data_IF_923325146401
#
_entry.id   IF_923325146401
#
_cell.length_a   1.000
_cell.length_b   1.000
_cell.length_c   1.000
_cell.angle_alpha   90.00
_cell.angle_beta   90.00
_cell.angle_gamma   90.00
#
_symmetry.space_group_name_H-M   'P 1'
#
loop_
_entity.id
_entity.type
_entity.pdbx_description
1 polymer ?
#
# COMPACT_ATOMS: atom_id res chain seq x y z
N UNK A 1 -22.01 -10.90 -32.85
CA UNK A 1 -20.45 -11.06 -34.12
C UNK A 1 -19.79 -9.75 -33.66
N UNK A 2 -20.22 -8.71 -34.77
CA UNK A 2 -19.05 -7.28 -34.40
C UNK A 2 -18.89 -7.21 -32.72
N UNK A 3 -19.97 -7.23 -32.03
CA UNK A 3 -19.56 -6.62 -30.57
C UNK A 3 -18.82 -8.25 -29.51
N UNK A 4 -18.98 -9.64 -30.58
CA UNK A 4 -18.10 -10.61 -29.70
C UNK A 4 -16.17 -10.02 -30.30
N UNK A 5 -16.28 -9.94 -31.56
CA UNK A 5 -15.14 -10.12 -31.96
C UNK A 5 -14.52 -8.45 -31.36
N UNK A 6 -15.04 -7.12 -31.05
CA UNK A 6 -14.58 -6.48 -30.46
C UNK A 6 -14.17 -6.48 -28.95
N UNK A 7 -15.16 -7.09 -28.47
CA UNK A 7 -14.74 -7.71 -26.81
C UNK A 7 -13.69 -8.52 -26.20
N UNK A 8 -13.38 -9.26 -27.67
CA UNK A 8 -12.19 -10.35 -27.82
C UNK A 8 -10.73 -9.54 -28.15
N UNK A 9 -11.30 -8.70 -28.51
CA UNK A 9 -9.92 -7.75 -29.36
C UNK A 9 -9.55 -6.82 -27.54
N UNK A 10 -10.47 -6.23 -27.25
CA UNK A 10 -10.50 -5.43 -25.88
C UNK A 10 -10.12 -6.35 -24.78
N UNK A 11 -9.94 -7.91 -24.15
CA UNK A 11 -9.75 -8.28 -23.39
C UNK A 11 -8.14 -8.66 -23.86
N UNK A 12 -7.79 -9.04 -25.55
CA UNK A 12 -6.32 -9.27 -25.73
C UNK A 12 -5.35 -7.99 -25.44
N UNK A 13 -5.74 -6.78 -25.43
CA UNK A 13 -5.12 -5.89 -25.26
C UNK A 13 -5.12 -5.45 -23.63
N UNK A 14 -6.03 -5.77 -23.17
CA UNK A 14 -5.84 -5.16 -21.80
C UNK A 14 -5.30 -6.81 -21.27
N UNK A 15 -5.17 -7.70 -21.50
CA UNK A 15 -3.79 -8.63 -21.05
C UNK A 15 -2.29 -8.22 -21.62
N UNK A 16 -2.24 -8.12 -22.51
CA UNK A 16 -1.23 -7.20 -23.40
C UNK A 16 -0.67 -5.77 -22.50
N UNK A 17 -1.59 -5.00 -21.55
CA UNK A 17 -1.76 -3.63 -20.69
C UNK A 17 -0.88 -4.03 -19.67
N UNK A 18 -1.47 -5.54 -18.83
CA UNK A 18 -1.55 -5.72 -17.66
C UNK A 18 -0.12 -6.82 -17.96
N UNK A 19 0.37 -7.91 -18.57
CA UNK A 19 1.54 -7.91 -18.60
C UNK A 19 2.66 -7.10 -18.42
N UNK A 20 2.55 -5.64 -19.81
CA UNK A 20 3.47 -4.71 -19.75
C UNK A 20 3.68 -3.93 -18.14
N UNK A 21 2.16 -3.51 -17.35
CA UNK A 21 2.24 -3.44 -16.28
C UNK A 21 3.06 -3.78 -15.28
N UNK A 22 3.26 -5.51 -15.21
CA UNK A 22 3.49 -6.19 -14.81
C UNK A 22 4.93 -6.16 -14.61
N UNK A 23 5.08 -6.36 -15.81
CA UNK A 23 7.10 -6.29 -15.96
C UNK A 23 7.59 -5.05 -15.72
N UNK A 24 6.96 -3.75 -15.96
CA UNK A 24 7.45 -2.38 -16.02
C UNK A 24 7.57 -2.32 -13.75
N UNK A 25 6.44 -3.11 -13.26
CA UNK A 25 6.28 -3.17 -11.48
C UNK A 25 7.52 -4.48 -11.28
N UNK A 26 7.85 -4.79 -11.92
CA UNK A 26 9.06 -5.98 -11.21
C UNK A 26 10.32 -5.09 -11.65
N UNK A 27 10.36 -4.68 -12.93
CA UNK A 27 11.79 -4.16 -12.63
C UNK A 27 11.95 -2.62 -12.09
N UNK A 28 10.84 -2.02 -11.84
CA UNK A 28 10.32 -0.49 -10.77
C UNK A 28 11.32 -1.30 -9.27
N UNK A 29 10.62 -2.55 -8.75
CA UNK A 29 10.79 -3.09 -7.66
C UNK A 29 12.51 -3.89 -7.68
N UNK A 30 12.89 -3.74 -8.47
CA UNK A 30 14.27 -4.87 -8.92
C UNK A 30 15.44 -3.40 -8.52
N UNK A 31 15.09 -2.09 -8.62
CA UNK A 31 15.47 -0.85 -9.47
C UNK A 31 15.54 -0.26 -7.52
N UNK A 32 14.59 0.09 -7.17
CA UNK A 32 14.50 -0.04 -5.93
C UNK A 32 15.58 -0.89 -4.31
N UNK A 33 15.26 -2.14 -4.76
CA UNK A 33 15.80 -3.11 -3.87
C UNK A 33 17.36 -3.45 -4.19
N UNK A 34 17.88 -3.14 -5.38
CA UNK A 34 19.47 -2.55 -5.76
C UNK A 34 19.86 -1.44 -5.00
N UNK A 35 18.79 -0.14 -4.67
CA UNK A 35 19.37 1.14 -3.92
C UNK A 35 18.51 1.12 -3.09
N UNK A 36 19.07 0.47 -1.57
CA UNK A 36 18.75 0.91 -0.36
C UNK A 36 18.41 2.57 -0.27
N UNK A 37 19.26 3.41 -0.24
CA UNK A 37 19.32 4.91 -0.30
C UNK A 37 17.72 5.09 -1.17
N UNK A 38 17.92 5.06 -2.79
CA UNK A 38 16.69 4.87 -2.90
C UNK A 38 14.99 4.30 -2.39
N UNK A 39 15.45 3.49 -2.50
CA UNK A 39 14.22 2.58 -1.03
C UNK A 39 13.91 3.53 -0.02
N UNK A 40 15.19 3.83 0.53
CA UNK A 40 14.93 4.55 2.27
C UNK A 40 14.53 5.99 1.76
N UNK A 41 14.72 6.87 0.70
CA UNK A 41 14.04 8.12 0.28
C UNK A 41 12.37 8.27 1.00
N UNK A 42 12.39 9.91 0.84
CA UNK A 42 11.07 10.01 1.66
C UNK A 42 9.90 9.94 0.14
N UNK A 43 10.44 10.05 -0.91
CA UNK A 43 9.85 10.11 -2.24
C UNK A 43 10.25 8.45 -3.12
N UNK A 44 9.59 7.75 -3.41
CA UNK A 44 10.09 6.66 -4.24
C UNK A 44 10.39 7.17 -5.58
N UNK A 45 11.01 7.13 -6.29
CA UNK A 45 11.39 7.20 -7.87
C UNK A 45 12.66 6.32 -8.70
N UNK A 46 11.72 5.71 -9.70
CA UNK A 46 12.32 4.77 -10.72
C UNK A 46 12.18 5.70 -11.50
N UNK A 47 13.20 5.07 -12.96
CA UNK A 47 13.15 5.40 -13.87
C UNK A 47 13.37 4.43 -15.06
N UNK A 48 13.31 4.36 -16.28
CA UNK A 48 13.53 3.08 -16.82
C UNK A 48 13.30 3.05 -18.89
N UNK A 49 14.02 2.94 -19.63
CA UNK A 49 13.93 3.21 -20.74
C UNK A 49 12.87 2.25 -21.68
N UNK A 50 11.97 3.03 -22.45
CA UNK A 50 11.03 2.29 -22.94
C UNK A 50 9.49 1.91 -22.58
N UNK A 51 9.72 2.64 -21.52
CA UNK A 51 8.54 2.62 -20.31
C UNK A 51 7.26 3.03 -20.59
N UNK A 52 6.47 2.50 -21.35
CA UNK A 52 5.10 2.81 -21.58
C UNK A 52 4.46 3.90 -20.78
N UNK A 53 4.36 5.29 -21.58
CA UNK A 53 3.82 6.77 -20.88
C UNK A 53 2.33 6.07 -20.56
N UNK A 54 1.45 5.04 -21.04
CA UNK A 54 0.38 4.99 -21.05
C UNK A 54 0.38 4.29 -19.61
N UNK A 55 1.26 3.50 -19.20
CA UNK A 55 1.16 2.67 -18.26
C UNK A 55 1.50 2.75 -16.71
N UNK A 56 2.74 3.77 -16.76
CA UNK A 56 3.54 4.53 -15.47
C UNK A 56 2.58 4.71 -14.29
N UNK A 57 1.91 5.98 -15.29
CA UNK A 57 0.62 5.74 -13.61
C UNK A 57 -0.33 4.59 -13.22
N UNK A 58 -0.21 4.03 -13.67
CA UNK A 58 -0.60 2.25 -12.91
C UNK A 58 0.01 2.15 -12.29
N UNK A 59 1.93 1.95 -12.66
CA UNK A 59 2.92 1.57 -11.77
C UNK A 59 2.93 2.02 -10.64
N UNK A 60 3.23 3.66 -10.71
CA UNK A 60 3.32 4.58 -9.92
C UNK A 60 2.42 4.72 -8.55
N UNK A 61 0.87 3.87 -9.34
CA UNK A 61 -0.57 3.44 -8.40
C UNK A 61 -0.12 2.42 -7.33
N UNK A 62 0.40 1.05 -7.81
CA UNK A 62 1.25 0.04 -7.39
C UNK A 62 1.99 0.26 -6.52
N UNK A 63 2.91 0.73 -6.77
CA UNK A 63 3.98 1.07 -6.22
C UNK A 63 3.36 2.17 -4.47
N UNK A 64 2.35 2.87 -4.60
CA UNK A 64 2.23 3.51 -3.42
C UNK A 64 1.52 2.43 -2.45
N UNK A 65 0.53 2.05 -3.47
CA UNK A 65 -0.31 0.68 -2.14
C UNK A 65 0.79 -0.22 -1.46
N UNK A 66 1.89 -0.75 -2.08
CA UNK A 66 2.83 -1.48 -2.03
C UNK A 66 4.08 -1.24 -0.35
N UNK A 67 4.33 0.39 -0.70
CA UNK A 67 5.09 0.97 -0.05
C UNK A 67 4.54 2.08 0.44
N UNK A 68 3.52 2.70 0.80
CA UNK A 68 2.78 3.79 1.29
C UNK A 68 3.88 5.01 1.74
N UNK A 69 4.33 5.24 -0.11
CA UNK A 69 5.25 6.60 -0.07
C UNK A 69 5.06 6.92 -1.39
N UNK A 70 4.82 8.15 -1.42
CA UNK A 70 5.02 8.83 -2.58
C UNK A 70 5.85 8.40 -3.44
N UNK A 71 5.22 7.77 -5.20
CA UNK A 71 6.24 7.22 -5.55
C UNK A 71 5.44 8.05 -7.04
N UNK A 72 7.06 8.03 -7.82
CA UNK A 72 7.09 8.72 -9.06
C UNK A 72 7.74 7.50 -9.94
N UNK A 73 7.17 7.44 -10.95
CA UNK A 73 7.67 6.70 -12.60
C UNK A 73 7.73 7.53 -13.69
N UNK A 74 9.33 7.30 -14.11
CA UNK A 74 9.47 8.01 -15.22
C UNK A 74 10.27 7.05 -16.30
N UNK A 75 9.34 7.17 -17.56
CA UNK A 75 9.50 6.71 -18.19
C UNK A 75 10.02 7.45 -19.95
N UNK A 76 11.58 6.90 -20.21
CA UNK A 76 12.36 7.58 -21.46
C UNK A 76 12.63 6.82 -22.57
N UNK A 77 11.82 8.11 -23.69
CA UNK A 77 11.95 7.41 -24.75
C UNK A 77 12.71 8.45 -25.89
N UNK A 78 13.43 8.08 -26.57
CA UNK A 78 14.68 8.97 -27.17
C UNK A 78 15.32 9.92 -26.32
N UNK A 79 15.08 11.60 -26.40
CA UNK A 79 15.48 12.43 -25.90
C UNK A 79 14.66 13.29 -24.90
N UNK A 80 13.46 12.77 -24.66
CA UNK A 80 12.27 12.98 -23.68
C UNK A 80 12.01 12.07 -22.55
N UNK A 81 11.74 12.41 -21.78
CA UNK A 81 11.72 11.75 -20.16
C UNK A 81 10.02 12.19 -19.93
N UNK A 82 9.20 11.09 -19.73
CA UNK A 82 7.65 11.89 -18.84
C UNK A 82 7.43 10.86 -17.59
N UNK A 83 6.87 11.35 -16.86
CA UNK A 83 6.96 11.11 -15.61
C UNK A 83 5.59 11.05 -15.05
N UNK A 84 5.23 9.94 -14.00
CA UNK A 84 3.46 9.93 -13.54
C UNK A 84 3.85 9.65 -11.97
N UNK A 85 3.22 10.67 -11.46
CA UNK A 85 3.22 10.32 -9.42
C UNK A 85 2.14 9.98 -9.11
N UNK A 86 1.73 9.27 -8.16
CA UNK A 86 1.16 9.79 -6.70
C UNK A 86 1.30 9.68 -5.44
N UNK A 87 0.73 10.47 -4.66
CA UNK A 87 1.36 10.48 -3.24
C UNK A 87 -0.18 10.46 -2.47
N UNK A 88 0.37 9.97 -1.21
CA UNK A 88 -0.22 10.08 -0.04
C UNK A 88 -0.52 11.43 0.58
N UNK A 89 -1.43 11.47 1.39
CA UNK A 89 -2.06 12.93 2.31
C UNK A 89 -1.21 12.96 2.62
N UNK A 90 -1.44 14.68 2.97
CA UNK A 90 0.11 15.40 3.67
C UNK A 90 1.36 15.63 3.08
N UNK A 91 1.10 15.08 1.20
CA UNK A 91 2.87 15.24 0.44
C UNK A 91 1.38 15.72 -0.71
N UNK A 92 1.92 17.07 -1.32
CA UNK A 92 1.73 17.58 -2.64
C UNK A 92 2.63 17.70 -3.50
N UNK A 93 2.29 16.60 -4.90
CA UNK A 93 3.09 16.34 -5.58
C UNK A 93 3.11 17.70 -6.51
N UNK A 94 1.89 18.18 -6.31
CA UNK A 94 2.02 19.75 -7.10
C UNK A 94 3.00 20.75 -6.88
N UNK A 95 3.13 20.72 -5.24
CA UNK A 95 4.22 21.67 -5.13
C UNK A 95 5.56 21.30 -4.61
N UNK A 96 5.46 19.92 -4.83
CA UNK A 96 6.60 19.53 -5.16
C UNK A 96 7.42 19.77 -6.58
N UNK A 97 6.92 19.17 -7.79
CA UNK A 97 6.65 19.73 -8.78
C UNK A 97 7.29 20.96 -9.30
N UNK A 98 6.26 21.97 -8.72
CA UNK A 98 6.37 23.31 -8.78
C UNK A 98 8.16 23.72 -8.19
N UNK A 99 8.25 23.43 -7.14
CA UNK A 99 9.78 23.14 -6.07
C UNK A 99 11.21 22.57 -7.48
N UNK A 100 10.62 21.45 -8.45
CA UNK A 100 11.49 21.84 -9.06
C UNK A 100 11.02 21.72 -11.13
N UNK A 101 10.60 22.65 -11.06
CA UNK A 101 10.30 23.15 -12.12
C UNK A 101 10.92 23.44 -13.49
N UNK A 102 12.63 24.06 -12.58
CA UNK A 102 13.27 24.57 -13.71
C UNK A 102 13.88 23.58 -14.49
N UNK A 103 13.61 22.01 -14.23
CA UNK A 103 13.55 21.00 -14.94
C UNK A 103 12.62 20.46 -15.79
N UNK A 104 11.93 20.92 -15.74
CA UNK A 104 10.57 20.17 -16.47
C UNK A 104 9.88 21.28 -17.43
N UNK A 105 9.91 20.53 -18.64
CA UNK A 105 8.95 20.96 -19.81
C UNK A 105 7.82 21.83 -19.87
N UNK A 106 7.39 20.62 -18.99
CA UNK A 106 5.62 20.94 -18.28
C UNK A 106 4.93 19.99 -16.92
N UNK A 107 4.14 20.28 -15.96
CA UNK A 107 3.51 19.63 -15.57
C UNK A 107 2.22 20.12 -14.71
N UNK A 108 1.79 18.81 -14.20
CA UNK A 108 0.51 19.40 -13.95
C UNK A 108 0.15 17.96 -13.23
N UNK A 109 -1.48 18.46 -12.62
CA UNK A 109 -2.09 17.44 -11.30
C UNK A 109 -2.58 18.03 -10.23
N UNK A 110 -2.90 17.41 -9.40
CA UNK A 110 -3.40 17.70 -7.65
C UNK A 110 -2.26 17.40 -6.75
N UNK A 111 -2.93 17.54 -5.37
CA UNK A 111 -1.97 17.13 -4.33
C UNK A 111 -1.41 15.79 -4.43
N UNK A 112 -2.63 14.55 -4.77
CA UNK A 112 -2.21 12.96 -4.86
C UNK A 112 -1.87 12.56 -6.35
N UNK A 113 -2.12 13.33 -7.21
CA UNK A 113 -1.39 12.67 -8.56
C UNK A 113 -1.29 13.34 -9.43
N UNK A 114 -0.30 13.66 -10.02
CA UNK A 114 0.40 14.47 -11.13
C UNK A 114 1.31 13.86 -11.94
N UNK A 115 1.25 14.41 -13.63
CA UNK A 115 2.01 14.06 -14.20
C UNK A 115 3.35 15.10 -15.19
N UNK A 116 4.13 15.15 -15.64
CA UNK A 116 5.24 15.96 -16.01
C UNK A 116 6.14 15.81 -17.33
N UNK A 117 6.61 16.48 -18.07
CA UNK A 117 8.07 15.89 -19.12
C UNK A 117 8.83 16.78 -18.60
N UNK A 118 10.14 16.08 -19.01
CA UNK A 118 11.34 16.86 -18.95
C UNK A 118 12.08 16.34 -19.76
N UNK A 119 13.34 17.12 -20.66
CA UNK A 119 14.55 16.28 -20.83
C UNK A 119 15.14 15.22 -20.53
N UNK A 120 15.40 14.16 -20.97
CA UNK A 120 16.62 13.15 -20.72
C UNK A 120 17.50 13.90 -19.53
N UNK A 121 18.18 14.77 -20.25
CA UNK A 121 19.50 15.12 -19.51
C UNK A 121 19.38 15.32 -18.54
N UNK A 122 18.07 16.37 -17.83
CA UNK A 122 17.84 16.67 -16.85
C UNK A 122 16.94 15.59 -15.50
N UNK A 123 17.30 14.74 -15.97
CA UNK A 123 16.23 13.27 -15.16
C UNK A 123 16.96 13.17 -13.99
N UNK A 124 18.07 13.07 -13.88
CA UNK A 124 19.13 13.24 -12.28
C UNK A 124 18.93 14.19 -11.52
N UNK A 125 19.52 15.53 -12.27
CA UNK A 125 18.77 16.79 -11.56
C UNK A 125 18.02 16.94 -11.18
N UNK A 126 16.62 16.51 -11.91
CA UNK A 126 15.06 17.13 -11.27
C UNK A 126 14.80 16.08 -10.03
N UNK A 127 15.43 14.13 -10.03
CA UNK A 127 15.70 13.35 -9.03
C UNK A 127 16.31 14.23 -7.36
N UNK A 128 17.89 14.76 -7.83
CA UNK A 128 18.25 15.15 -6.92
C UNK A 128 17.76 16.17 -6.32
N UNK A 129 17.06 17.17 -6.61
CA UNK A 129 16.63 18.77 -6.58
C UNK A 129 14.91 18.00 -5.56
N UNK A 130 14.26 17.07 -6.33
CA UNK A 130 12.95 16.37 -5.76
C UNK A 130 13.44 15.43 -4.04
N UNK A 131 14.36 14.99 -4.28
CA UNK A 131 14.37 14.14 -3.01
C UNK A 131 15.04 15.61 -1.82
N UNK A 132 16.21 16.53 -2.39
CA UNK A 132 16.83 17.24 -1.48
C UNK A 132 15.03 18.32 -1.01
N UNK A 133 14.49 18.31 -1.80
CA UNK A 133 12.70 19.10 -0.76
C UNK A 133 12.20 18.72 0.10
N UNK A 134 11.88 16.79 -0.56
CA UNK A 134 11.38 16.55 0.33
C UNK A 134 12.07 15.58 1.62
N UNK A 135 13.55 16.29 1.32
CA UNK A 135 13.92 16.04 2.98
C UNK A 135 14.52 17.30 3.58
N UNK A 136 14.16 18.36 2.82
CA UNK A 136 14.15 19.71 3.48
C UNK A 136 12.41 19.91 4.63
N UNK A 137 11.85 19.71 3.46
CA UNK A 137 10.07 19.91 3.46
C UNK A 137 9.42 19.24 4.75
N UNK A 138 9.82 17.68 4.78
CA UNK A 138 9.45 16.87 5.32
C UNK A 138 10.41 15.97 6.51
N UNK A 139 10.44 16.48 7.17
CA UNK A 139 11.89 15.82 8.58
C UNK A 139 11.02 14.77 8.94
N UNK A 140 9.84 14.88 8.84
CA UNK A 140 9.18 13.08 9.27
C UNK A 140 7.99 13.18 8.09
N UNK A 141 7.89 12.25 7.20
CA UNK A 141 6.93 11.76 6.65
C UNK A 141 5.69 11.59 7.32
N UNK A 142 4.41 12.14 6.02
CA UNK A 142 2.91 11.65 6.68
C UNK A 142 3.21 10.19 6.32
N UNK A 143 2.11 9.44 7.44
CA UNK A 143 1.74 8.23 7.41
C UNK A 143 0.40 8.25 6.87
N UNK A 144 0.18 7.04 5.88
CA UNK A 144 -1.26 6.46 4.80
C UNK A 144 -1.81 6.57 6.34
N UNK A 145 -3.61 6.83 6.69
CA UNK A 145 -3.90 6.55 7.63
C UNK A 145 -5.19 5.70 6.83
N UNK A 146 -5.74 4.99 7.10
CA UNK A 146 -7.30 4.11 6.67
C UNK A 146 -8.45 4.92 7.98
N UNK A 147 -9.22 5.75 7.96
CA UNK A 147 -9.97 5.83 8.96
C UNK A 147 -11.27 4.77 8.54
N UNK A 148 -11.97 4.39 10.03
CA UNK A 148 -13.30 3.40 9.67
C UNK A 148 -14.28 4.30 10.13
N UNK A 149 -15.44 3.79 9.35
CA UNK A 149 -16.61 5.20 9.78
C UNK A 149 -17.09 4.23 10.84
N UNK A 150 -17.20 2.71 10.68
CA UNK A 150 -17.93 2.79 12.46
C UNK A 150 -17.13 1.24 13.12
N UNK A 151 -17.32 0.81 13.96
CA UNK A 151 -16.94 -0.42 15.14
C UNK A 151 -18.35 -1.13 15.46
N UNK A 152 -18.48 -1.84 14.39
CA UNK A 152 -20.24 -2.76 14.24
C UNK A 152 -20.60 -3.42 15.97
N UNK A 153 -21.92 -3.36 16.19
CA UNK A 153 -22.56 -4.37 17.12
C UNK A 153 -22.58 -5.57 16.05
N UNK A 154 -23.32 -6.06 16.85
CA UNK A 154 -24.14 -7.94 16.04
C UNK A 154 -25.36 -7.44 15.37
N UNK A 155 -26.16 -6.73 16.01
CA UNK A 155 -27.39 -6.30 15.02
C UNK A 155 -27.28 -5.46 13.84
N UNK A 156 -25.92 -4.29 13.80
CA UNK A 156 -25.84 -3.58 12.75
C UNK A 156 -25.45 -5.10 11.47
N UNK A 157 -24.70 -6.53 12.10
CA UNK A 157 -24.44 -7.36 10.85
C UNK A 157 -25.54 -7.79 10.55
N UNK A 158 -26.66 -7.74 11.06
CA UNK A 158 -27.97 -8.22 10.05
C UNK A 158 -28.37 -8.45 9.38
N UNK A 159 -28.53 -9.16 8.02
CA UNK A 159 -28.96 -8.67 6.72
C UNK A 159 -29.64 -7.70 6.41
N UNK A 160 -30.49 -7.45 7.23
CA UNK A 160 -31.44 -6.37 7.36
C UNK A 160 -30.93 -5.10 7.45
N UNK A 161 -29.78 -5.09 8.31
CA UNK A 161 -29.27 -3.89 8.36
C UNK A 161 -27.93 -3.40 7.35
N UNK A 162 -27.55 -4.61 6.96
CA UNK A 162 -26.46 -4.68 5.80
C UNK A 162 -27.38 -4.23 4.27
N UNK A 163 -28.55 -4.51 4.26
CA UNK A 163 -29.55 -4.45 2.94
C UNK A 163 -29.53 -3.01 3.35
N UNK A 164 -29.91 -1.86 4.26
CA UNK A 164 -30.23 -0.85 4.36
C UNK A 164 -29.07 0.07 3.54
N UNK A 165 -27.75 -0.38 3.25
CA UNK A 165 -26.33 0.22 3.48
C UNK A 165 -26.51 0.91 1.86
N UNK A 166 -27.27 0.41 0.94
CA UNK A 166 -27.91 0.89 -0.03
C UNK A 166 -28.15 1.92 -0.86
N UNK A 167 -29.21 2.80 0.43
CA UNK A 167 -29.11 3.69 0.24
C UNK A 167 -28.07 4.60 0.57
N UNK A 168 -27.16 4.47 1.02
CA UNK A 168 -25.86 5.49 0.44
C UNK A 168 -25.12 5.50 -0.99
N UNK A 169 -25.79 4.40 -2.12
CA UNK A 169 -25.39 4.24 -2.93
C UNK A 169 -25.82 5.41 -3.83
N UNK A 170 -25.30 5.48 -4.94
CA UNK A 170 -23.62 4.97 -5.46
C UNK A 170 -22.53 5.54 -5.12
N UNK A 171 -21.87 4.57 -4.29
CA UNK A 171 -20.16 4.80 -4.24
C UNK A 171 -19.68 5.24 -5.44
N UNK A 172 -18.50 6.04 -5.20
CA UNK A 172 -17.30 6.85 -5.76
C UNK A 172 -16.77 7.97 -5.01
N UNK A 173 -16.09 8.76 -5.67
CA UNK A 173 -15.21 9.55 -5.14
C UNK A 173 -16.29 10.22 -4.58
N UNK A 174 -15.63 11.09 -2.97
CA UNK A 174 -16.57 11.72 -1.87
C UNK A 174 -17.21 10.83 -1.13
N UNK A 175 -17.95 9.93 -1.81
CA UNK A 175 -18.84 9.08 -0.87
C UNK A 175 -18.34 8.00 -1.43
N UNK A 176 -17.31 7.38 -0.55
CA UNK A 176 -16.97 5.98 -0.41
C UNK A 176 -18.06 4.94 0.13
N UNK A 177 -17.68 3.50 -0.19
CA UNK A 177 -18.14 2.65 0.52
C UNK A 177 -18.23 2.75 2.04
N UNK A 178 -18.40 2.04 3.23
CA UNK A 178 -18.31 2.48 4.00
C UNK A 178 -17.14 0.83 4.91
N UNK A 179 -16.82 1.19 5.75
CA UNK A 179 -15.59 1.08 6.33
C UNK A 179 -15.94 0.45 7.86
N UNK A 180 -15.70 -0.85 7.97
CA UNK A 180 -15.91 -1.68 9.07
C UNK A 180 -14.83 -1.90 10.03
N UNK A 181 -14.63 -1.31 11.47
CA UNK A 181 -13.73 -2.15 12.11
C UNK A 181 -14.31 -3.21 13.00
N UNK A 182 -13.60 -4.67 12.67
CA UNK A 182 -14.17 -5.39 13.70
C UNK A 182 -12.87 -5.99 14.59
N UNK A 183 -12.78 -4.90 15.96
CA UNK A 183 -11.92 -5.42 16.92
C UNK A 183 -11.83 -6.66 17.59
N UNK A 184 -10.48 -7.25 17.52
CA UNK A 184 -10.36 -8.69 18.62
C UNK A 184 -11.06 -9.97 17.96
N UNK A 185 -11.05 -9.78 16.87
CA UNK A 185 -11.25 -10.90 16.02
C UNK A 185 -10.49 -12.28 16.50
N UNK A 186 -11.43 -13.52 16.84
CA UNK A 186 -10.61 -14.90 17.08
C UNK A 186 -10.28 -15.66 15.63
N UNK A 187 -9.21 -15.84 15.18
CA UNK A 187 -8.96 -16.50 13.91
C UNK A 187 -9.28 -17.86 14.23
N UNK A 188 -10.77 -18.90 13.58
CA UNK A 188 -11.22 -20.11 14.18
C UNK A 188 -9.81 -20.92 13.15
N UNK A 189 -10.33 -20.69 11.50
CA UNK A 189 -9.72 -21.53 10.49
C UNK A 189 -9.58 -20.47 9.43
N UNK A 190 -8.31 -20.97 8.70
CA UNK A 190 -8.12 -20.79 7.55
C UNK A 190 -8.26 -21.27 6.27
N UNK A 191 -8.18 -21.00 5.35
CA UNK A 191 -8.08 -21.80 3.96
C UNK A 191 -8.12 -21.51 2.76
N UNK A 192 -7.08 -21.86 1.49
CA UNK A 192 -6.68 -20.79 0.13
C UNK A 192 -8.19 -21.25 -0.17
N UNK A 193 -8.42 -19.95 -1.20
CA UNK A 193 -9.22 -19.71 -2.55
C UNK A 193 -8.44 -19.76 -3.66
N UNK A 194 -9.29 -19.71 -4.99
CA UNK A 194 -8.83 -19.71 -6.25
C UNK A 194 -7.38 -20.35 -6.01
N UNK A 195 -6.99 -21.75 -5.77
CA UNK A 195 -5.93 -22.02 -5.99
C UNK A 195 -4.56 -21.44 -5.56
N UNK A 196 -4.81 -20.73 -4.17
CA UNK A 196 -4.34 -20.15 -2.83
C UNK A 196 -3.69 -18.51 -3.51
N UNK A 197 -4.78 -18.51 -4.49
CA UNK A 197 -4.74 -16.99 -4.78
C UNK A 197 -5.07 -15.78 -4.22
N UNK A 198 -5.65 -16.03 -3.35
CA UNK A 198 -7.11 -15.09 -2.02
C UNK A 198 -6.64 -16.16 -0.91
N UNK A 199 -7.04 -15.89 0.10
CA UNK A 199 -7.36 -16.44 1.56
C UNK A 199 -9.27 -16.49 1.88
N UNK A 200 -9.72 -17.01 2.78
CA UNK A 200 -10.54 -17.34 3.58
C UNK A 200 -10.47 -17.45 4.79
N UNK A 201 -10.74 -17.20 5.24
CA UNK A 201 -10.72 -17.28 7.07
C UNK A 201 -11.96 -17.34 7.68
N UNK A 202 -12.59 -18.22 8.70
CA UNK A 202 -13.69 -18.01 9.83
C UNK A 202 -12.64 -17.35 10.77
N UNK A 203 -13.40 -16.68 11.63
CA UNK A 203 -13.29 -15.51 12.99
C UNK A 203 -14.30 -15.14 13.71
N UNK A 204 -13.87 -15.11 15.06
CA UNK A 204 -15.19 -14.87 16.16
C UNK A 204 -14.98 -13.32 16.04
N UNK A 205 -16.37 -12.56 16.10
CA UNK A 205 -16.56 -11.62 16.82
C UNK A 205 -17.78 -11.22 17.80
N UNK A 206 -17.21 -10.66 18.79
CA UNK A 206 -18.52 -10.43 19.69
C UNK A 206 -18.91 -12.31 20.03
N UNK A 207 -18.30 -13.03 19.94
CA UNK A 207 -19.18 -14.60 20.19
C UNK A 207 -19.77 -14.96 18.97
N UNK A 208 -20.55 -14.25 17.96
CA UNK A 208 -20.38 -14.62 16.66
C UNK A 208 -19.54 -14.56 15.49
N UNK A 209 -19.65 -16.06 14.76
CA UNK A 209 -18.48 -16.32 13.60
C UNK A 209 -19.11 -15.76 12.51
N UNK A 210 -17.79 -15.39 11.99
CA UNK A 210 -18.08 -14.65 10.40
C UNK A 210 -17.10 -15.09 9.70
N UNK A 211 -17.61 -15.01 8.05
CA UNK A 211 -16.28 -15.46 7.04
C UNK A 211 -16.11 -14.35 6.42
N UNK A 212 -14.43 -14.23 6.31
CA UNK A 212 -13.72 -13.34 5.78
C UNK A 212 -13.26 -13.46 4.64
N UNK A 213 -13.16 -13.04 3.77
CA UNK A 213 -12.62 -12.85 2.16
C UNK A 213 -11.34 -11.68 1.79
N UNK A 214 -10.39 -12.39 1.83
CA UNK A 214 -8.78 -11.61 2.04
C UNK A 214 -8.52 -11.80 0.45
N UNK A 215 -8.51 -10.95 -0.44
CA UNK A 215 -8.70 -10.89 -2.06
C UNK A 215 -7.11 -10.16 -1.54
N UNK A 216 -6.41 -9.28 -1.52
CA UNK A 216 -5.64 -8.57 -1.72
C UNK A 216 -4.10 -9.73 -1.07
N UNK A 217 -4.51 -11.13 -0.32
CA UNK A 217 -3.49 -11.93 0.07
C UNK A 217 -3.40 -13.12 -0.42
N UNK A 218 -2.70 -13.55 -1.03
CA UNK A 218 -2.86 -15.14 -1.27
C UNK A 218 -2.34 -16.14 0.30
N UNK A 219 -2.96 -17.23 0.16
CA UNK A 219 -2.71 -17.86 1.49
C UNK A 219 -1.63 -18.10 1.69
N UNK A 220 -0.58 -18.58 1.39
CA UNK A 220 1.12 -18.56 1.76
C UNK A 220 1.64 -17.69 2.08
N UNK A 221 0.91 -16.11 2.03
CA UNK A 221 1.28 -15.03 2.65
C UNK A 221 0.52 -14.58 4.01
N UNK A 222 -0.96 -15.17 4.17
CA UNK A 222 -1.36 -14.67 4.56
C UNK A 222 -0.61 -14.41 6.28
N UNK A 223 -0.15 -15.66 6.95
CA UNK A 223 1.03 -14.88 8.06
C UNK A 223 0.08 -15.11 9.37
N UNK A 224 -1.54 -15.17 9.37
CA UNK A 224 -2.25 -15.32 10.79
C UNK A 224 -3.03 -17.11 11.16
N UNK A 225 -2.86 -17.22 11.65
CA UNK A 225 -3.21 -18.79 12.55
C UNK A 225 -4.61 -18.94 13.28
N UNK A 226 -5.28 -19.97 13.73
CA UNK A 226 -5.97 -19.95 14.51
C UNK A 226 -5.73 -19.88 15.83
N UNK A 227 -6.41 -19.30 16.70
CA UNK A 227 -5.95 -18.54 18.26
C UNK A 227 -5.50 -17.06 18.36
N UNK A 228 -5.08 -16.90 16.86
CA UNK A 228 -4.53 -15.38 16.71
C UNK A 228 -5.47 -14.18 16.92
N UNK A 229 -5.38 -13.20 17.75
CA UNK A 229 -6.14 -12.31 17.80
C UNK A 229 -6.31 -11.10 16.50
N UNK A 230 -7.14 -11.05 15.83
CA UNK A 230 -6.77 -9.82 14.93
C UNK A 230 -7.41 -8.44 14.86
N UNK A 231 -7.26 -7.21 14.38
CA UNK A 231 -8.48 -6.30 13.84
C UNK A 231 -8.64 -6.08 12.56
N UNK A 232 -9.87 -5.99 11.82
CA UNK A 232 -10.19 -6.57 10.71
C UNK A 232 -10.77 -5.24 9.92
N UNK A 233 -10.15 -4.69 9.44
CA UNK A 233 -10.70 -3.19 8.59
C UNK A 233 -11.97 -3.74 6.95
N UNK A 234 -12.26 -3.75 7.13
CA UNK A 234 -13.35 -4.50 6.16
C UNK A 234 -14.39 -3.51 5.70
N UNK A 235 -15.09 -4.07 4.27
CA UNK A 235 -16.44 -3.71 3.77
C UNK A 235 -17.35 -5.01 4.10
N UNK A 236 -18.75 -4.40 4.35
CA UNK A 236 -19.54 -5.79 4.62
C UNK A 236 -20.47 -5.78 3.43
N UNK A 237 -20.71 -6.96 3.07
CA UNK A 237 -21.84 -6.99 1.57
C UNK A 237 -23.18 -8.74 1.93
N UNK A 238 -23.69 -8.80 1.24
CA UNK A 238 -24.63 -9.65 1.22
C UNK A 238 -24.15 -10.48 0.39
N UNK A 239 -23.77 -11.55 0.18
CA UNK A 239 -23.62 -12.25 0.06
C UNK A 239 -24.92 -13.47 -0.70
N UNK A 240 -25.40 -13.60 -1.79
CA UNK A 240 -26.42 -14.58 -2.35
C UNK A 240 -25.96 -15.72 -3.21
N UNK A 241 -26.42 -16.77 -2.59
CA UNK A 241 -26.25 -18.10 -3.20
C UNK A 241 -27.32 -18.97 -3.07
N UNK A 242 -27.48 -19.83 -4.09
CA UNK A 242 -28.62 -20.92 -4.04
C UNK A 242 -29.75 -20.23 -3.30
N UNK A 243 -30.64 -18.70 -3.39
CA UNK A 243 -31.52 -18.23 -2.87
C UNK A 243 -31.22 -18.28 -0.92
N UNK A 244 -30.26 -18.36 -0.71
CA UNK A 244 -29.47 -17.73 0.68
C UNK A 244 -28.63 -17.15 0.62
N UNK A 245 -29.32 -15.88 1.95
CA UNK A 245 -28.48 -14.68 1.96
C UNK A 245 -27.89 -15.04 3.33
N UNK A 246 -26.07 -14.48 3.29
CA UNK A 246 -25.51 -14.77 4.21
C UNK A 246 -24.62 -13.23 4.00
N UNK A 247 -23.99 -12.57 5.47
CA UNK A 247 -23.14 -11.31 5.12
C UNK A 247 -21.95 -12.42 5.11
N UNK A 248 -21.43 -11.42 3.99
CA UNK A 248 -19.77 -11.53 3.53
C UNK A 248 -18.80 -10.37 4.07
N UNK A 249 -17.90 -10.57 4.84
CA UNK A 249 -16.39 -9.70 5.21
C UNK A 249 -15.91 -9.45 4.46
N UNK A 250 -15.34 -8.44 3.67
CA UNK A 250 -14.40 -8.40 2.45
C UNK A 250 -13.39 -7.80 3.00
N UNK A 251 -12.31 -8.17 3.54
CA UNK A 251 -11.20 -7.61 4.21
C UNK A 251 -10.44 -6.67 3.45
N UNK A 252 -10.43 -5.93 3.62
CA UNK A 252 -9.46 -4.14 2.81
C UNK A 252 -8.18 -4.06 3.70
N UNK A 253 -7.99 -4.85 5.21
CA UNK A 253 -6.84 -5.00 6.02
C UNK A 253 -7.18 -5.66 6.98
N UNK A 254 -6.06 -6.07 8.09
CA UNK A 254 -6.03 -6.72 8.83
C UNK A 254 -4.17 -6.50 9.46
N UNK A 255 -4.93 -6.65 11.03
CA UNK A 255 -3.33 -6.66 11.84
C UNK A 255 -3.75 -7.53 13.49
N UNK A 256 -2.45 -7.35 14.15
CA UNK A 256 -2.85 -8.08 14.93
C UNK A 256 -3.32 -7.26 15.83
N UNK A 257 -4.55 -7.58 16.89
CA UNK A 257 -5.11 -6.07 17.66
C UNK A 257 -3.44 -6.25 19.13
N UNK A 258 -2.80 -6.72 19.17
CA UNK A 258 -1.64 -6.16 19.75
C UNK A 258 -0.53 -5.63 19.70
N UNK A 259 -0.89 -4.83 18.20
CA UNK A 259 0.05 -4.22 17.40
C UNK A 259 0.54 -2.59 18.14
N UNK A 260 1.58 -2.65 18.17
CA UNK A 260 1.85 -1.06 19.26
C UNK A 260 2.18 -0.46 17.82
N UNK A 261 1.24 0.26 17.12
CA UNK A 261 0.75 1.06 16.33
C UNK A 261 1.64 2.53 16.41
N UNK A 262 1.44 3.38 17.43
CA UNK A 262 2.48 4.14 17.21
C UNK A 262 4.20 4.27 18.04
N UNK A 263 4.45 2.58 18.50
CA UNK A 263 5.85 2.74 19.04
C UNK A 263 6.43 2.26 17.35
N UNK A 264 5.47 1.19 16.51
CA UNK A 264 6.11 0.85 15.29
C UNK A 264 6.45 2.30 14.01
N UNK A 265 5.15 3.15 14.06
CA UNK A 265 5.67 4.20 13.21
C UNK A 265 6.57 4.94 13.66
N UNK A 266 6.99 5.39 15.02
CA UNK A 266 7.94 6.00 15.78
C UNK A 266 9.67 5.19 15.10
N UNK A 267 9.35 4.19 15.75
CA UNK A 267 10.45 3.09 15.62
C UNK A 267 11.24 3.42 14.09
N UNK A 268 10.21 3.13 12.77
CA UNK A 268 10.14 3.37 11.40
C UNK A 268 10.76 4.60 11.00
N UNK A 269 10.24 5.90 11.97
CA UNK A 269 10.65 6.75 11.37
C UNK A 269 12.30 7.28 11.72
N UNK A 270 12.45 6.83 12.84
CA UNK A 270 13.68 6.32 14.01
C UNK A 270 14.88 5.46 13.02
N UNK A 271 15.07 4.81 12.59
CA UNK A 271 15.13 3.42 11.24
C UNK A 271 15.25 4.22 10.41
N UNK A 272 14.19 5.13 9.51
CA UNK A 272 14.76 5.84 7.77
C UNK A 272 15.51 6.70 8.72
N UNK A 273 15.57 7.58 9.22
CA UNK A 273 17.00 8.63 9.57
C UNK A 273 17.83 8.01 9.90
N UNK A 274 18.22 7.26 9.98
CA UNK A 274 19.69 6.13 10.22
C UNK A 274 20.35 6.20 8.97
N UNK A 275 19.06 5.41 8.45
CA UNK A 275 19.60 4.68 6.75
C UNK A 275 19.54 6.02 6.22
N UNK A 276 19.23 7.31 6.02
CA UNK A 276 19.60 8.10 5.39
C UNK A 276 21.06 9.50 5.99
N UNK A 277 21.58 8.81 7.48
CA UNK A 277 22.37 9.00 7.59
C UNK A 277 22.34 10.23 8.27
N UNK A 278 20.96 10.51 8.70
CA UNK A 278 20.97 11.76 9.56
C UNK A 278 21.19 11.48 11.04
N UNK A 279 21.98 12.49 11.55
CA UNK A 279 22.15 12.48 13.38
C UNK A 279 21.05 12.05 13.81
N UNK A 280 20.78 10.91 14.49
CA UNK A 280 19.60 10.50 15.66
C UNK A 280 20.38 10.50 16.95
N UNK A 281 19.17 10.85 17.78
CA UNK A 281 19.42 10.50 19.60
C UNK A 281 19.69 8.88 19.80
N UNK A 282 20.94 8.55 19.84
CA UNK A 282 20.69 6.64 20.70
C UNK A 282 19.79 7.02 21.72
N UNK A 283 19.16 8.04 22.40
CA UNK A 283 18.90 7.60 23.52
C UNK A 283 16.67 7.14 23.29
N UNK A 284 16.62 7.68 22.11
CA UNK A 284 15.33 7.83 21.90
C UNK A 284 15.47 5.85 21.04
N UNK A 285 16.32 5.57 20.82
CA UNK A 285 16.14 3.72 20.11
C UNK A 285 16.10 3.07 21.81
N UNK A 286 16.24 3.27 23.05
CA UNK A 286 16.15 3.12 23.79
C UNK A 286 14.49 2.75 24.49
N UNK A 287 14.37 4.15 24.67
CA UNK A 287 12.11 4.31 24.99
C UNK A 287 11.70 3.62 23.10
N UNK A 288 12.17 3.26 22.30
CA UNK A 288 11.19 2.62 20.99
C UNK A 288 11.19 1.40 20.98
N UNK A 289 12.30 0.83 21.37
CA UNK A 289 12.80 -0.44 21.54
C UNK A 289 11.95 -1.65 22.89
N UNK A 290 11.26 -2.37 22.77
CA UNK A 290 11.22 -2.82 24.14
C UNK A 290 12.63 -3.84 24.72
N UNK A 291 12.61 -4.46 25.96
CA UNK A 291 13.78 -5.06 26.52
C UNK A 291 14.44 -5.46 25.50
N UNK A 292 15.34 -6.12 25.24
CA UNK A 292 16.20 -6.73 24.99
C UNK A 292 15.49 -8.91 24.75
N UNK A 293 15.10 -9.12 26.02
CA UNK A 293 14.56 -10.26 26.47
C UNK A 293 13.17 -10.50 25.59
N UNK A 294 12.45 -9.60 25.55
CA UNK A 294 10.87 -10.10 24.90
C UNK A 294 10.86 -9.64 23.44
N UNK A 295 12.29 -8.75 22.78
CA UNK A 295 11.79 -8.91 21.37
C UNK A 295 11.37 -10.22 20.53
N UNK A 296 10.15 -10.43 20.76
CA UNK A 296 9.69 -11.38 19.38
C UNK A 296 8.75 -10.79 18.69
N UNK A 297 9.77 -9.40 17.18
CA UNK A 297 9.14 -9.05 16.45
C UNK A 297 7.53 -9.31 16.10
N UNK A 298 6.85 -8.59 16.14
CA UNK A 298 5.19 -8.71 15.89
C UNK A 298 5.82 -9.40 14.13
N UNK A 299 5.36 -10.59 13.72
CA UNK A 299 5.15 -11.24 12.61
C UNK A 299 5.22 -10.33 11.31
N UNK A 300 3.89 -9.38 11.55
CA UNK A 300 3.62 -8.46 10.68
C UNK A 300 4.97 -7.09 10.79
N UNK A 301 5.57 -7.14 11.61
CA UNK A 301 6.72 -6.18 12.02
C UNK A 301 7.41 -6.78 10.79
N UNK A 302 7.94 -8.32 11.33
CA UNK A 302 9.04 -8.54 10.60
C UNK A 302 8.83 -9.09 9.28
N UNK A 303 7.72 -9.04 8.83
CA UNK A 303 6.86 -9.23 7.71
C UNK A 303 7.22 -7.87 6.71
N UNK A 304 7.09 -6.91 7.05
CA UNK A 304 7.05 -5.51 6.67
C UNK A 304 8.23 -5.37 6.78
N UNK A 305 9.20 -5.56 7.37
CA UNK A 305 10.64 -5.18 7.76
C UNK A 305 11.36 -6.09 6.28
N UNK A 306 11.06 -7.62 6.27
CA UNK A 306 11.60 -8.39 5.58
C UNK A 306 11.33 -8.38 3.92
N UNK A 307 9.87 -7.50 3.44
CA UNK A 307 9.88 -6.77 2.53
C UNK A 307 10.83 -5.47 1.88
N UNK A 308 11.79 -5.26 3.26
CA UNK A 308 12.75 -4.17 3.08
C UNK A 308 14.24 -5.24 3.57
N UNK A 309 14.15 -5.73 2.72
CA UNK A 309 15.10 -7.86 3.20
C UNK A 309 16.70 -7.02 3.56
N UNK A 310 17.31 -6.05 3.11
CA UNK A 310 18.55 -5.81 3.43
C UNK A 310 18.85 -5.49 5.10
N UNK A 311 17.78 -4.80 5.72
CA UNK A 311 18.16 -3.71 6.63
C UNK A 311 17.26 -4.36 7.92
N UNK A 312 16.47 -5.28 7.85
CA UNK A 312 15.90 -6.29 8.46
C UNK A 312 17.14 -7.50 9.00
N UNK A 313 17.78 -7.76 8.03
CA UNK A 313 18.60 -8.71 8.02
C UNK A 313 19.86 -7.88 8.64
N UNK A 314 20.09 -7.26 8.80
CA UNK A 314 21.31 -5.56 9.53
C UNK A 314 20.51 -5.64 10.98
N UNK A 315 19.48 -5.54 11.04
CA UNK A 315 19.06 -5.20 12.28
C UNK A 315 19.05 -6.36 13.27
N UNK A 316 18.55 -7.75 12.80
CA UNK A 316 18.53 -8.93 13.11
C UNK A 316 19.98 -9.50 13.28
N UNK A 317 21.01 -9.69 12.76
CA UNK A 317 22.40 -9.44 12.65
C UNK A 317 23.52 -9.28 13.83
N UNK A 318 22.85 -7.62 14.10
CA UNK A 318 23.48 -7.07 15.12
C UNK A 318 23.10 -7.02 16.15
N UNK A 319 21.26 -7.97 17.05
CA UNK A 319 21.21 -8.01 18.21
C UNK A 319 20.19 -6.80 18.89
N UNK A 320 20.10 -6.32 17.44
CA UNK A 320 18.96 -4.85 18.25
C UNK A 320 17.53 -5.09 17.04
#
# INVERSE_FOLDING_TARGET
>A
QIAEIKAQELNELNAKRKQIESDILEMAKAQLISDPKAFNSRVLIVCGEGWNHGIIGIVSARLLELYEKPCIVIGIEGDEARGSARSIEGFSLYTALDACSEHLTRFGGHTKAAGFSLPKDKVDDFIAQLRSYADEKFPSMPVMTTEADIEPELSDLEISSIENLRHLQPYGEENNAPLFLMRNCTIISSRPLKDGKYTSFTAEYKGSQFKFLCFGTSFDKFGYYPGDRVDVLSHIEINEYNDKKSVSVRVKDIRRSDFPQDKYFAARNFYEKILRGEKTDSRLLKRILPDKENMKLPFDLARKLTSIDSAAQIAMSHGM
#
